data_IF_683292832137
#
_entry.id   IF_683292832137
#
_cell.length_a   1.000
_cell.length_b   1.000
_cell.length_c   1.000
_cell.angle_alpha   90.00
_cell.angle_beta   90.00
_cell.angle_gamma   90.00
#
_symmetry.space_group_name_H-M   'P 1'
#
loop_
_entity.id
_entity.type
_entity.pdbx_description
1 polymer ?
#
# COMPACT_ATOMS: atom_id res chain seq x y z
N UNK A 1 5.88 -18.19 6.91
CA UNK A 1 7.24 -17.06 6.77
C UNK A 1 6.99 -16.79 4.82
N UNK A 2 6.37 -15.74 4.18
CA UNK A 2 6.49 -15.35 3.28
C UNK A 2 7.87 -14.47 3.25
N UNK A 3 9.10 -14.12 2.54
CA UNK A 3 10.09 -13.59 2.46
C UNK A 3 9.42 -12.14 2.49
N UNK A 4 10.20 -10.83 3.37
CA UNK A 4 9.75 -9.33 2.96
C UNK A 4 9.42 -9.03 1.73
N UNK A 5 10.38 -9.89 0.81
CA UNK A 5 10.47 -9.41 -0.62
C UNK A 5 9.45 -10.02 -1.21
N UNK A 6 9.02 -11.24 -1.06
CA UNK A 6 8.23 -12.10 -1.89
C UNK A 6 6.33 -11.23 -1.68
N UNK A 7 6.29 -10.29 0.27
CA UNK A 7 5.21 -10.35 0.43
C UNK A 7 5.20 -8.65 -0.24
N UNK A 8 6.42 -8.06 -0.35
CA UNK A 8 6.56 -6.82 -1.12
C UNK A 8 5.96 -6.96 -2.57
N UNK A 9 6.04 -7.88 -3.53
CA UNK A 9 6.12 -8.49 -4.75
C UNK A 9 4.38 -8.55 -4.65
N UNK A 10 3.66 -9.13 -3.78
CA UNK A 10 2.43 -9.47 -3.35
C UNK A 10 1.91 -8.42 -4.00
N UNK A 11 2.23 -7.38 -2.44
CA UNK A 11 1.55 -6.24 -2.19
C UNK A 11 1.52 -5.07 -3.98
N UNK A 12 2.85 -4.66 -4.24
CA UNK A 12 2.81 -4.32 -5.15
C UNK A 12 1.78 -4.68 -6.56
N UNK A 13 1.44 -5.92 -7.02
CA UNK A 13 0.65 -6.49 -7.63
C UNK A 13 -0.55 -6.31 -7.75
N UNK A 14 -1.32 -6.32 -6.68
CA UNK A 14 -2.62 -6.44 -6.01
C UNK A 14 -2.84 -5.28 -5.88
N UNK A 15 -2.09 -4.12 -5.54
CA UNK A 15 -2.72 -2.21 -5.04
C UNK A 15 -1.87 -1.97 -6.76
N UNK A 16 -1.50 -2.48 -7.85
CA UNK A 16 -1.24 -2.07 -8.84
C UNK A 16 -2.62 -1.90 -9.74
N UNK A 17 -3.03 -3.70 -9.83
CA UNK A 17 -3.94 -3.97 -9.97
C UNK A 17 -6.10 -3.27 -9.97
N UNK A 18 -5.34 -2.96 -8.62
CA UNK A 18 -6.82 -2.65 -7.81
C UNK A 18 -6.86 -0.88 -7.67
N UNK A 19 -5.55 -0.21 -8.36
CA UNK A 19 -5.41 1.03 -8.55
C UNK A 19 -5.70 1.12 -10.21
N UNK A 20 -5.50 0.83 -11.07
CA UNK A 20 -5.14 0.78 -11.94
C UNK A 20 -6.78 0.27 -12.66
N UNK A 21 -7.52 -0.46 -11.91
CA UNK A 21 -9.02 -0.70 -12.45
C UNK A 21 -9.48 0.40 -12.09
N UNK A 22 -9.50 1.25 -10.84
CA UNK A 22 -10.25 2.46 -10.51
C UNK A 22 -9.80 3.52 -11.53
N UNK A 23 -8.65 3.94 -11.74
CA UNK A 23 -8.23 5.14 -12.41
C UNK A 23 -8.14 4.71 -13.84
N UNK A 24 -7.72 3.61 -14.16
CA UNK A 24 -7.78 3.35 -15.91
C UNK A 24 -6.91 4.03 -16.62
N UNK A 25 -5.48 5.05 -15.52
CA UNK A 25 -5.25 5.23 -16.34
C UNK A 25 -3.23 4.42 -16.69
N UNK A 26 -2.30 5.34 -16.99
CA UNK A 26 -1.65 4.74 -17.99
C UNK A 26 -1.18 2.94 -16.73
N UNK A 27 -0.53 2.17 -17.32
CA UNK A 27 -0.42 0.94 -16.38
C UNK A 27 1.18 1.17 -16.07
N UNK A 28 2.20 1.70 -17.35
CA UNK A 28 3.71 1.72 -16.72
C UNK A 28 3.35 2.82 -15.65
N UNK A 29 3.05 4.24 -15.98
CA UNK A 29 2.91 4.94 -14.52
C UNK A 29 2.26 4.36 -13.45
N UNK A 30 1.29 3.72 -13.34
CA UNK A 30 0.98 3.17 -11.93
C UNK A 30 1.08 2.30 -11.31
N UNK A 31 1.97 1.38 -12.21
CA UNK A 31 2.78 0.54 -11.81
C UNK A 31 4.17 1.12 -11.06
N UNK A 32 4.61 2.06 -11.70
CA UNK A 32 5.85 2.54 -10.87
C UNK A 32 5.41 3.72 -9.48
N UNK A 33 4.50 3.99 -10.18
CA UNK A 33 3.65 4.97 -8.37
C UNK A 33 3.37 4.00 -7.20
N UNK A 34 2.50 2.54 -7.43
CA UNK A 34 2.37 2.05 -6.71
C UNK A 34 3.99 1.28 -5.77
N UNK A 35 4.76 1.23 -6.77
CA UNK A 35 6.23 0.76 -6.30
C UNK A 35 7.00 1.57 -5.61
N UNK A 36 6.69 2.53 -6.21
CA UNK A 36 7.27 3.96 -5.09
C UNK A 36 6.56 3.76 -4.27
N UNK A 37 5.52 3.85 -3.92
CA UNK A 37 4.96 4.03 -2.66
C UNK A 37 5.08 2.59 -1.91
N UNK A 38 4.95 1.53 -1.90
CA UNK A 38 5.26 0.11 -1.21
C UNK A 38 6.38 0.53 -1.08
N UNK A 39 7.52 0.69 -1.86
CA UNK A 39 9.15 0.14 -1.25
C UNK A 39 9.61 1.61 -0.02
N UNK A 40 8.02 2.56 0.26
CA UNK A 40 8.51 3.27 0.91
C UNK A 40 7.35 2.88 2.16
N UNK A 41 6.80 2.57 2.28
CA UNK A 41 5.67 2.24 3.39
C UNK A 41 5.67 0.80 3.65
N UNK A 42 6.41 -0.37 3.05
CA UNK A 42 6.60 -1.47 3.87
C UNK A 42 7.74 -2.00 4.87
N UNK A 43 8.71 -1.38 4.26
CA UNK A 43 10.01 -1.67 4.38
C UNK A 43 9.90 -0.42 6.01
N UNK A 44 9.09 0.51 6.13
CA UNK A 44 8.72 1.09 7.65
C UNK A 44 8.03 0.64 8.03
N UNK A 45 6.96 0.17 7.48
CA UNK A 45 6.16 -0.84 8.67
C UNK A 45 6.53 -2.05 9.47
N UNK A 46 7.59 -3.03 8.06
CA UNK A 46 8.33 -3.78 8.85
C UNK A 46 9.06 -3.49 10.21
N UNK A 47 9.98 -2.42 9.54
CA UNK A 47 10.93 -2.19 10.75
C UNK A 47 9.60 -1.60 12.08
N UNK A 48 9.41 -0.92 11.94
CA UNK A 48 8.69 -0.29 13.26
C UNK A 48 7.82 -1.86 13.88
N UNK A 49 7.22 -2.47 13.10
CA UNK A 49 6.61 -3.85 13.49
C UNK A 49 7.80 -4.61 14.48
N UNK A 50 8.91 -4.59 13.99
CA UNK A 50 10.13 -6.11 14.45
C UNK A 50 10.79 -4.91 15.58
N UNK A 51 11.09 -3.45 15.66
CA UNK A 51 11.79 -2.86 16.73
C UNK A 51 11.31 -1.88 17.50
N UNK A 52 9.82 -1.19 16.69
CA UNK A 52 9.13 -0.69 18.15
C UNK A 52 8.12 -1.67 18.36
N UNK A 53 7.68 -2.94 18.42
CA UNK A 53 6.63 -3.79 18.59
C UNK A 53 5.33 -3.41 18.61
N UNK A 54 4.98 -2.23 17.06
CA UNK A 54 4.03 -2.00 17.09
C UNK A 54 2.88 -2.99 16.59
N UNK A 55 1.65 -2.80 17.09
CA UNK A 55 0.47 -3.56 17.09
C UNK A 55 0.12 -3.37 15.21
N UNK A 56 -0.07 -4.53 14.69
CA UNK A 56 -0.70 -4.65 13.16
C UNK A 56 -1.55 -3.48 12.83
N UNK A 57 -3.07 -3.20 13.58
CA UNK A 57 -3.79 -2.35 13.45
C UNK A 57 -3.27 -0.83 13.02
N UNK A 58 -2.49 -0.44 14.50
CA UNK A 58 -1.35 0.60 14.94
C UNK A 58 -0.35 0.89 13.20
N UNK A 59 -0.46 -0.15 12.90
CA UNK A 59 0.60 -0.03 11.33
C UNK A 59 -0.43 -0.01 10.19
N UNK A 60 -1.16 -0.26 10.71
CA UNK A 60 -1.98 -0.56 8.78
C UNK A 60 -2.76 1.41 8.64
N UNK A 61 -3.15 1.40 9.91
CA UNK A 61 -3.45 3.05 9.85
C UNK A 61 -2.78 3.83 9.76
N UNK A 62 -1.20 3.77 10.15
CA UNK A 62 -0.64 4.73 9.68
C UNK A 62 0.30 4.44 8.35
N UNK A 63 0.17 3.83 7.70
CA UNK A 63 0.40 3.20 6.30
C UNK A 63 -0.37 3.78 5.75
N UNK A 64 -1.90 3.29 5.38
CA UNK A 64 -2.98 4.07 5.13
C UNK A 64 -2.82 5.63 5.22
N UNK A 65 -2.76 6.19 6.55
CA UNK A 65 -2.61 7.39 6.13
C UNK A 65 -1.48 7.80 6.01
N UNK A 66 -0.22 7.98 5.43
CA UNK A 66 0.72 7.93 4.44
C UNK A 66 0.78 7.92 3.34
N UNK A 67 -0.25 6.54 3.12
CA UNK A 67 -0.59 6.24 1.63
C UNK A 67 -1.17 7.58 0.93
N UNK A 68 -2.28 7.82 1.93
CA UNK A 68 -2.91 8.90 1.40
C UNK A 68 -2.52 10.17 0.60
N UNK A 69 -1.44 10.32 0.83
CA UNK A 69 -0.34 11.51 1.04
C UNK A 69 0.14 11.04 -0.31
N UNK A 70 0.81 10.21 -0.33
CA UNK A 70 1.72 9.70 -1.80
C UNK A 70 0.85 9.73 -2.63
N UNK A 71 0.27 8.73 -2.56
CA UNK A 71 -1.07 8.96 -3.58
C UNK A 71 -1.83 10.29 -4.41
N UNK A 72 -1.97 10.94 -3.72
CA UNK A 72 -2.69 12.40 -3.82
C UNK A 72 -1.33 13.01 -4.62
N UNK A 73 0.22 13.01 -4.14
CA UNK A 73 1.00 13.51 -4.56
C UNK A 73 1.14 12.90 -5.76
N UNK A 74 1.52 11.97 -6.02
CA UNK A 74 1.42 11.02 -7.60
C UNK A 74 0.70 10.84 -8.66
N UNK A 75 -0.37 10.59 -8.24
CA UNK A 75 -1.61 10.85 -9.10
C UNK A 75 -1.75 12.05 -9.45
N UNK A 76 -2.08 12.81 -8.69
CA UNK A 76 -2.42 14.39 -8.48
C UNK A 76 -4.33 14.24 -8.81
N UNK A 77 -4.44 13.50 -7.61
CA UNK A 77 -5.80 13.30 -7.32
C UNK A 77 -5.92 14.50 -5.40
N UNK A 78 -7.37 14.38 -5.92
CA UNK A 78 -7.92 15.37 -4.66
C UNK A 78 -8.34 14.46 -3.41
N UNK A 79 -8.42 14.62 -2.34
CA UNK A 79 -8.36 14.10 -0.87
C UNK A 79 -9.27 13.18 -0.81
N UNK A 80 -10.65 13.12 -1.93
CA UNK A 80 -11.62 12.07 -1.53
C UNK A 80 -11.07 10.73 -2.15
N UNK A 81 -10.66 11.19 -3.47
CA UNK A 81 -9.96 10.32 -4.41
C UNK A 81 -8.63 9.09 -3.74
N UNK A 82 -8.04 10.09 -3.17
CA UNK A 82 -6.66 9.67 -2.59
C UNK A 82 -7.53 8.61 -1.20
N UNK A 83 -8.25 9.03 -0.68
CA UNK A 83 -8.81 7.94 1.08
C UNK A 83 -9.19 6.92 0.09
N UNK A 84 -10.24 7.03 -1.16
CA UNK A 84 -10.69 5.94 -1.70
C UNK A 84 -9.63 4.95 -2.24
N UNK A 85 -9.14 4.84 -2.65
CA UNK A 85 -7.91 4.44 -3.17
C UNK A 85 -7.16 3.77 -2.43
N UNK A 86 -6.39 4.58 -1.24
CA UNK A 86 -5.39 4.01 -0.46
C UNK A 86 -6.41 3.17 0.56
N UNK A 87 -7.72 3.51 0.72
CA UNK A 87 -8.71 2.53 1.84
C UNK A 87 -8.77 0.74 0.61
N UNK A 88 -8.97 1.24 -0.85
CA UNK A 88 -9.51 -0.01 -1.73
C UNK A 88 -8.02 -0.98 -1.31
N UNK A 89 -6.76 -0.24 -1.32
CA UNK A 89 -5.74 -1.10 -1.77
C UNK A 89 -5.00 -1.68 -0.47
N UNK A 90 -5.12 -0.89 0.71
CA UNK A 90 -4.88 -1.23 2.13
C UNK A 90 -5.82 -2.44 2.47
N UNK A 91 -7.47 -2.49 2.70
CA UNK A 91 -8.35 -3.24 3.01
C UNK A 91 -8.10 -4.69 1.99
N UNK A 92 -7.60 -4.92 1.03
CA UNK A 92 -7.38 -5.81 0.10
C UNK A 92 -5.94 -6.54 0.78
N UNK A 93 -5.39 -5.47 1.13
CA UNK A 93 -3.68 -6.38 1.27
C UNK A 93 -3.65 -6.63 2.61
N UNK A 94 -4.73 -5.86 3.67
CA UNK A 94 -4.37 -5.90 5.08
C UNK A 94 -5.45 -7.65 5.58
N UNK A 95 -6.64 -7.78 4.43
CA UNK A 95 -7.29 -9.11 4.39
C UNK A 95 -6.39 -10.03 4.00
N UNK A 96 -5.54 -9.72 3.02
CA UNK A 96 -4.69 -11.35 2.68
C UNK A 96 -3.52 -11.39 3.82
N UNK A 97 -2.98 -10.36 4.57
CA UNK A 97 -2.22 -10.53 5.57
C UNK A 97 -2.92 -11.25 6.58
N UNK A 98 -4.32 -10.95 6.79
CA UNK A 98 -4.87 -11.95 8.03
C UNK A 98 -5.00 -13.08 7.69
N UNK A 99 -5.18 -13.43 6.02
CA UNK A 99 -5.21 -15.21 5.86
C UNK A 99 -4.07 -15.54 5.56
N UNK A 100 -2.53 -15.04 5.66
CA UNK A 100 -1.20 -15.90 5.35
C UNK A 100 -0.15 -14.91 6.82
N UNK A 101 -0.65 -14.58 7.47
CA UNK A 101 -0.09 -14.61 8.77
C UNK A 101 -0.96 -14.69 9.96
#
# INVERSE_FOLDING_TARGET
MLSFLLSLILTIVIEFFIIWLILRKDPKITLLYVSLINLLTQPLANFAFIYFGMNFLLLEVLVFLVEIILIKILFRLGYQKSILLSFAANAVTALISLLFI
#
